data_IF_904546387776
#
_entry.id   IF_904546387776
#
_cell.length_a   1.000
_cell.length_b   1.000
_cell.length_c   1.000
_cell.angle_alpha   90.00
_cell.angle_beta   90.00
_cell.angle_gamma   90.00
#
_symmetry.space_group_name_H-M   'P 1'
#
loop_
_entity.id
_entity.type
_entity.pdbx_description
1 polymer ?
#
# COMPACT_ATOMS: atom_id res chain seq x y z
N UNK A 1 6.64 3.53 13.77
CA UNK A 1 5.97 3.35 12.49
C UNK A 1 6.64 3.47 11.43
N UNK A 2 6.96 2.84 10.24
CA UNK A 2 8.55 3.30 9.67
C UNK A 2 8.05 3.52 8.48
N UNK A 3 8.21 4.70 7.92
CA UNK A 3 8.52 5.21 6.69
C UNK A 3 9.36 5.21 5.49
N UNK A 4 8.84 5.25 4.16
CA UNK A 4 9.97 5.11 3.35
C UNK A 4 9.60 6.32 2.27
N UNK A 5 10.24 6.50 0.92
CA UNK A 5 10.43 7.61 0.29
C UNK A 5 9.87 7.06 -1.13
N UNK A 6 9.05 7.99 -1.87
CA UNK A 6 8.86 7.40 -3.21
C UNK A 6 9.44 8.65 -4.19
N UNK A 7 9.41 8.13 -5.49
CA UNK A 7 10.03 9.75 -5.70
C UNK A 7 8.88 9.57 -7.58
N UNK A 8 7.95 10.43 -7.31
CA UNK A 8 6.97 10.71 -8.66
C UNK A 8 7.42 11.95 -9.06
N UNK A 9 7.62 11.60 -10.57
CA UNK A 9 7.78 13.11 -11.72
C UNK A 9 8.61 13.71 -10.74
N UNK A 10 10.13 13.27 -10.27
CA UNK A 10 11.48 14.47 -9.99
C UNK A 10 11.02 14.68 -8.00
N UNK A 11 9.71 14.50 -7.64
CA UNK A 11 9.40 15.06 -6.49
C UNK A 11 8.75 13.60 -5.37
N UNK A 12 9.87 13.99 -4.30
CA UNK A 12 9.48 12.57 -3.42
C UNK A 12 8.36 12.75 -2.43
N UNK A 13 8.07 11.78 -1.90
CA UNK A 13 6.52 11.90 -1.05
C UNK A 13 7.04 10.77 -0.30
N UNK A 14 6.36 10.77 0.87
CA UNK A 14 7.09 9.94 2.42
C UNK A 14 5.19 8.58 2.24
N UNK A 15 5.92 7.92 2.51
CA UNK A 15 4.62 6.83 2.25
C UNK A 15 5.03 5.89 3.69
N UNK A 16 3.91 5.33 3.95
CA UNK A 16 3.91 4.58 5.31
C UNK A 16 2.45 3.66 5.28
N UNK A 17 2.64 2.33 5.74
CA UNK A 17 1.49 1.48 6.11
C UNK A 17 1.28 1.11 7.13
N UNK A 18 0.09 1.04 8.01
CA UNK A 18 -0.76 1.02 8.84
C UNK A 18 -2.27 0.81 8.68
N UNK A 19 -2.90 0.34 10.41
CA UNK A 19 -4.30 0.47 9.77
C UNK A 19 -4.88 1.45 9.46
N UNK A 20 -4.59 2.49 9.48
CA UNK A 20 -5.23 3.92 8.71
C UNK A 20 -4.95 3.88 7.13
N UNK A 21 -3.68 3.23 6.67
CA UNK A 21 -3.95 3.04 5.44
C UNK A 21 -4.70 1.96 4.73
N UNK A 22 -5.12 1.03 5.30
CA UNK A 22 -6.35 0.73 4.64
C UNK A 22 -7.34 0.83 4.72
N UNK A 23 -7.64 1.71 6.05
CA UNK A 23 -8.98 2.59 5.77
C UNK A 23 -8.89 3.43 4.71
N UNK A 24 -7.80 4.33 4.69
CA UNK A 24 -7.46 5.30 3.76
C UNK A 24 -7.56 4.99 2.10
N UNK A 25 -6.84 3.85 1.92
CA UNK A 25 -7.71 2.54 0.65
C UNK A 25 -9.48 2.50 0.48
N UNK A 26 -10.21 2.10 1.73
CA UNK A 26 -11.48 1.52 1.57
C UNK A 26 -12.13 3.31 0.76
N UNK A 27 -11.71 4.35 1.32
CA UNK A 27 -12.58 5.25 1.29
C UNK A 27 -11.98 5.62 -0.15
N UNK A 28 -11.04 5.56 -0.86
CA UNK A 28 -10.63 5.59 -2.17
C UNK A 28 -11.23 4.80 -2.86
N UNK A 29 -11.46 4.12 -2.87
CA UNK A 29 -11.99 2.84 -3.11
C UNK A 29 -13.15 2.77 -3.08
N UNK A 30 -13.83 3.77 -2.39
CA UNK A 30 -15.61 4.05 -2.51
C UNK A 30 -16.64 2.99 -1.58
N UNK A 31 -15.41 2.44 -0.73
CA UNK A 31 -16.01 1.57 0.41
C UNK A 31 -15.62 -0.01 -0.54
N UNK A 32 -14.89 -0.03 -1.06
CA UNK A 32 -14.26 -1.53 -1.14
C UNK A 32 -13.90 -2.10 -0.34
N UNK A 33 -13.56 -2.87 -0.39
CA UNK A 33 -12.73 -3.97 1.00
C UNK A 33 -11.24 -4.37 -0.06
N UNK A 34 -10.32 -3.37 1.26
CA UNK A 34 -9.39 -3.56 0.98
C UNK A 34 -8.57 -4.76 0.83
N UNK A 35 -9.19 -5.93 1.67
CA UNK A 35 -8.98 -7.81 1.69
C UNK A 35 -9.33 -8.29 0.24
N UNK A 36 -10.50 -7.49 -0.47
CA UNK A 36 -10.83 -8.38 -1.58
C UNK A 36 -10.26 -7.34 -2.44
N UNK A 37 -9.30 -7.10 -2.86
CA UNK A 37 -8.54 -6.79 -3.70
C UNK A 37 -6.97 -7.46 -4.04
N UNK A 38 -6.67 -7.69 -5.24
CA UNK A 38 -5.25 -8.67 -5.17
C UNK A 38 -4.73 -7.16 -5.86
N UNK A 39 -4.87 -5.93 -6.35
CA UNK A 39 -3.59 -5.10 -6.73
C UNK A 39 -2.70 -5.48 -7.95
N UNK A 40 -3.43 -6.06 -8.67
CA UNK A 40 -3.14 -6.68 -10.17
C UNK A 40 -3.44 -5.04 -11.78
N UNK A 41 -3.99 -4.58 -10.81
CA UNK A 41 -4.39 -3.24 -11.46
C UNK A 41 -3.70 -2.09 -10.92
N UNK A 42 -3.58 -1.40 -12.75
CA UNK A 42 -2.97 0.19 -12.46
C UNK A 42 -3.27 1.12 -11.15
N UNK A 43 -4.79 0.99 -11.75
CA UNK A 43 -5.87 1.37 -10.76
C UNK A 43 -5.87 0.87 -9.43
N UNK A 44 -5.39 -0.23 -9.07
CA UNK A 44 -5.55 -0.62 -7.92
C UNK A 44 -4.16 -0.11 -6.85
N UNK A 45 -3.37 0.16 -8.23
CA UNK A 45 -1.54 0.06 -7.25
C UNK A 45 -1.67 1.68 -7.06
N UNK A 46 -2.16 2.31 -7.97
CA UNK A 46 -2.11 3.89 -7.86
C UNK A 46 -3.00 4.29 -6.51
N UNK A 47 -4.20 3.40 -5.95
CA UNK A 47 -5.13 3.75 -5.09
C UNK A 47 -4.08 3.13 -3.71
N UNK A 48 -3.26 2.30 -3.49
CA UNK A 48 -2.58 1.56 -2.54
C UNK A 48 -1.79 2.88 -2.43
N UNK A 49 -0.94 3.40 -3.21
CA UNK A 49 0.27 4.55 -3.38
C UNK A 49 -0.19 5.63 -2.52
N UNK A 50 -1.28 6.10 -2.87
CA UNK A 50 -2.37 7.22 -2.51
C UNK A 50 -2.46 6.73 -1.26
N UNK A 51 -3.35 5.53 -0.20
CA UNK A 51 -3.18 5.37 0.70
C UNK A 51 -2.31 5.80 1.45
N UNK A 52 -0.97 5.29 0.97
CA UNK A 52 0.03 5.46 1.81
C UNK A 52 0.45 6.30 1.80
N UNK A 53 0.77 7.40 1.02
CA UNK A 53 0.90 8.76 1.04
C UNK A 53 0.34 9.30 2.11
N UNK A 54 -1.18 9.33 2.46
CA UNK A 54 -1.92 10.27 2.53
C UNK A 54 -1.77 9.67 4.35
N UNK A 55 -1.43 8.45 4.44
CA UNK A 55 -1.05 7.82 5.72
C UNK A 55 0.61 8.86 6.78
N UNK A 56 0.98 8.69 5.79
CA UNK A 56 2.59 9.41 5.82
C UNK A 56 2.42 11.19 6.41
N UNK A 57 1.53 11.33 5.56
CA UNK A 57 1.02 13.04 5.37
C UNK A 57 -0.18 13.04 4.58
N UNK A 58 -0.94 13.75 5.71
CA UNK A 58 -2.76 13.73 5.41
C UNK A 58 -2.63 14.99 4.55
N UNK A 59 -1.59 15.65 4.00
CA UNK A 59 -1.44 16.93 3.36
C UNK A 59 -1.00 17.27 1.95
N UNK A 60 -0.60 15.59 1.97
CA UNK A 60 0.29 15.63 0.50
C UNK A 60 -0.07 15.80 -0.13
N UNK A 61 0.41 16.37 -1.68
CA UNK A 61 0.34 16.82 -2.92
C UNK A 61 0.13 15.82 -3.77
N UNK A 62 0.32 14.46 -3.34
CA UNK A 62 0.71 13.27 -4.61
C UNK A 62 -1.19 12.98 -5.08
N UNK A 63 -0.83 13.12 -6.58
CA UNK A 63 -2.44 13.08 -6.54
C UNK A 63 -2.83 11.60 -7.88
N UNK A 64 -3.76 11.23 -8.27
CA UNK A 64 -4.10 9.79 -8.79
C UNK A 64 -3.06 10.26 -10.54
N UNK A 65 -3.51 11.88 -10.42
CA UNK A 65 -3.25 12.30 -12.11
C UNK A 65 -1.23 12.62 -12.08
N UNK A 66 -1.17 12.31 -10.73
CA UNK A 66 1.10 12.20 -11.23
C UNK A 66 1.16 11.31 -11.25
N UNK A 67 0.63 9.98 -11.25
CA UNK A 67 0.55 8.32 -10.82
C UNK A 67 -0.30 7.59 -11.92
N UNK A 68 -1.09 8.43 -12.51
CA UNK A 68 -1.49 7.43 -13.88
C UNK A 68 -1.24 8.54 -15.56
N UNK A 69 -1.13 9.70 -14.69
CA UNK A 69 -0.88 10.75 -16.05
C UNK A 69 -0.14 10.71 -16.89
N UNK A 70 1.31 9.81 -16.79
CA UNK A 70 2.26 9.77 -18.02
C UNK A 70 1.77 8.79 -18.89
N UNK A 71 2.23 8.36 -20.13
CA UNK A 71 1.65 7.73 -21.50
C UNK A 71 2.78 6.78 -21.51
N UNK A 72 4.05 6.99 -20.96
CA UNK A 72 5.04 5.94 -21.89
C UNK A 72 5.84 5.23 -20.68
N UNK A 73 6.50 4.16 -21.15
CA UNK A 73 6.62 3.42 -19.94
C UNK A 73 8.11 3.33 -19.15
N UNK A 74 8.44 4.99 -19.02
CA UNK A 74 8.67 5.10 -17.79
C UNK A 74 7.83 5.95 -17.13
N UNK A 75 6.45 6.20 -17.15
CA UNK A 75 5.60 6.57 -15.77
C UNK A 75 5.25 5.21 -15.77
N UNK A 76 4.97 4.07 -16.03
CA UNK A 76 4.68 3.11 -15.57
C UNK A 76 6.10 2.30 -14.79
N UNK A 77 7.07 2.34 -14.94
CA UNK A 77 8.12 1.95 -14.21
C UNK A 77 8.41 2.71 -13.44
N UNK A 78 7.99 4.09 -13.01
CA UNK A 78 7.94 4.99 -11.71
C UNK A 78 6.46 4.32 -10.71
N UNK A 79 5.31 4.19 -11.27
CA UNK A 79 4.41 3.69 -10.67
C UNK A 79 4.72 2.25 -10.21
N UNK A 80 5.57 1.65 -10.98
CA UNK A 80 5.48 0.17 -10.50
C UNK A 80 6.85 0.17 -9.42
N UNK A 81 7.82 1.04 -9.07
CA UNK A 81 8.79 1.02 -8.32
C UNK A 81 7.48 1.70 -7.06
N UNK A 82 6.89 2.67 -7.16
CA UNK A 82 6.20 2.90 -5.95
C UNK A 82 5.70 2.19 -5.38
N UNK A 83 5.26 1.25 -5.90
CA UNK A 83 4.16 -0.19 -5.52
C UNK A 83 5.19 -0.69 -4.66
N UNK A 84 6.07 -1.31 -5.30
CA UNK A 84 7.28 -2.04 -4.64
C UNK A 84 7.37 -1.64 -3.40
N UNK A 85 7.81 -0.42 -3.08
CA UNK A 85 7.76 0.32 -2.03
C UNK A 85 7.25 -0.01 -0.81
N UNK A 86 5.37 0.47 -1.32
CA UNK A 86 4.88 0.31 -0.56
C UNK A 86 4.01 -1.15 -0.58
N UNK A 87 4.59 -1.61 -1.08
CA UNK A 87 4.37 -3.35 -1.00
C UNK A 87 5.11 -3.99 0.36
N UNK A 88 6.44 -3.80 0.21
CA UNK A 88 7.23 -3.89 1.72
C UNK A 88 6.87 -3.33 2.84
N UNK A 89 6.37 -2.19 2.60
CA UNK A 89 6.17 -1.70 3.45
C UNK A 89 4.47 -2.39 4.40
N UNK A 90 3.71 -2.91 3.32
CA UNK A 90 2.34 -3.52 4.03
C UNK A 90 2.85 -5.28 4.10
N UNK A 91 3.70 -5.65 3.62
CA UNK A 91 4.34 -7.01 3.85
C UNK A 91 4.81 -7.00 5.28
N UNK A 92 5.43 -5.79 5.80
CA UNK A 92 6.25 -5.54 6.95
C UNK A 92 4.95 -5.25 8.51
N UNK A 93 4.30 -4.57 7.66
CA UNK A 93 3.18 -4.11 8.71
C UNK A 93 2.20 -5.79 8.54
N UNK A 94 2.02 -6.33 7.73
CA UNK A 94 1.13 -7.53 8.29
C UNK A 94 2.28 -9.09 9.17
N UNK A 95 3.59 -9.08 8.81
CA UNK A 95 4.26 -9.73 9.87
C UNK A 95 4.29 -9.44 11.15
N UNK A 96 4.58 -8.49 11.45
CA UNK A 96 4.66 -7.61 12.64
C UNK A 96 3.35 -8.05 13.00
N UNK A 97 2.16 -7.61 12.51
CA UNK A 97 0.56 -8.34 12.96
C UNK A 97 0.66 -9.62 13.69
N UNK A 98 1.01 -10.09 12.46
CA UNK A 98 1.35 -12.16 12.58
C UNK A 98 2.02 -12.51 13.62
N UNK A 99 2.86 -11.86 14.05
CA UNK A 99 3.80 -12.10 14.89
C UNK A 99 3.28 -11.38 16.72
N UNK A 100 2.93 -10.50 16.84
CA UNK A 100 2.21 -10.38 17.17
C UNK A 100 0.34 -11.46 18.49
N UNK A 101 0.07 -11.80 17.36
CA UNK A 101 -1.12 -13.00 17.66
C UNK A 101 -0.62 -14.09 17.52
N UNK A 102 0.89 -14.67 17.58
CA UNK A 102 1.03 -15.79 16.66
C UNK A 102 0.97 -16.44 18.20
N UNK A 103 1.16 -16.12 19.53
CA UNK A 103 1.42 -16.87 20.61
C UNK A 103 0.00 -17.29 20.82
N UNK A 104 -0.95 -16.27 20.54
CA UNK A 104 -2.85 -16.91 20.77
C UNK A 104 -3.14 -17.84 19.89
N UNK A 105 -2.49 -17.82 18.87
CA UNK A 105 -2.97 -18.09 17.04
C UNK A 105 -2.86 -19.50 17.48
N UNK A 106 -3.66 -20.74 17.70
CA UNK A 106 -3.30 -21.81 16.49
C UNK A 106 -4.20 -21.46 15.84
N UNK A 107 -4.09 -21.39 14.74
CA UNK A 107 -4.92 -21.02 14.22
C UNK A 107 -4.73 -21.56 12.64
N UNK A 108 -4.75 -21.48 12.91
CA UNK A 108 -5.00 -21.42 11.42
C UNK A 108 -4.73 -21.03 10.50
N UNK A 109 -4.59 -20.65 10.38
CA UNK A 109 -4.71 -20.47 9.87
C UNK A 109 -4.32 -20.70 8.82
N UNK A 110 -4.26 -20.14 9.26
CA UNK A 110 -3.47 -20.58 8.55
C UNK A 110 -3.44 -20.48 7.73
N UNK A 111 -4.02 -20.48 7.96
CA UNK A 111 -3.44 -20.57 7.25
C UNK A 111 -3.00 -20.82 7.04
N UNK A 112 -3.29 -20.56 6.81
CA UNK A 112 -2.40 -21.10 6.28
C UNK A 112 -1.60 -21.49 6.41
N UNK A 113 -2.30 -20.95 6.78
CA UNK A 113 -1.58 -21.14 6.59
C UNK A 113 -1.29 -21.98 7.15
N UNK A 114 -1.13 -21.50 6.81
CA UNK A 114 -0.46 -22.09 7.44
C UNK A 114 -0.24 -22.58 7.43
N UNK A 115 -0.30 -22.14 7.65
CA UNK A 115 -0.52 -22.96 8.09
C UNK A 115 0.39 -23.73 7.71
N UNK A 116 -0.60 -23.69 7.91
CA UNK A 116 -0.03 -23.67 8.01
C UNK A 116 0.93 -24.41 8.08
#
# INVERSE_FOLDING_TARGET
>A
MKQKEITINGKQYAVEFSMQTIMNYEEIAEGKSFFEVSFKTVKEQTMLILAAAYTADENTTLSAADLMGGKDMNAYKQLAEAFVVVSELMGEFFKDTQAKEKPEAPTAEEGQGEKN
#
